data_IF_400505033556
#
_entry.id   IF_400505033556
#
_cell.length_a   1.000
_cell.length_b   1.000
_cell.length_c   1.000
_cell.angle_alpha   90.00
_cell.angle_beta   90.00
_cell.angle_gamma   90.00
#
_symmetry.space_group_name_H-M   'P 1'
#
loop_
_entity.id
_entity.type
_entity.pdbx_description
1 polymer ?
#
# COMPACT_ATOMS: atom_id res chain seq x y z
N UNK A 1 -16.11 13.96 8.52
CA UNK A 1 -14.42 13.30 9.79
C UNK A 1 -13.41 12.94 8.57
N UNK A 2 -12.42 13.43 8.71
CA UNK A 2 -11.22 13.15 7.66
C UNK A 2 -11.25 11.82 7.93
N UNK A 3 -10.72 10.95 6.48
CA UNK A 3 -10.42 9.47 5.81
C UNK A 3 -9.19 9.41 6.69
N UNK A 4 -8.75 8.54 7.23
CA UNK A 4 -7.09 8.44 7.58
C UNK A 4 -5.84 7.86 6.78
N UNK A 5 -4.82 7.79 6.53
CA UNK A 5 -3.46 7.49 5.70
C UNK A 5 -3.06 5.61 6.43
N UNK A 6 -3.35 4.86 5.14
CA UNK A 6 -3.08 3.17 5.66
C UNK A 6 -1.67 3.24 5.46
N UNK A 7 -0.93 2.20 5.94
CA UNK A 7 0.46 1.79 5.80
C UNK A 7 1.16 0.86 5.88
N UNK A 8 2.19 0.03 5.74
CA UNK A 8 2.55 -1.25 5.41
C UNK A 8 3.80 -1.38 4.88
N UNK A 9 4.97 -1.33 6.02
CA UNK A 9 6.13 -1.98 5.41
C UNK A 9 7.06 -3.43 5.83
N UNK A 10 6.99 -4.76 5.12
CA UNK A 10 7.74 -5.75 5.38
C UNK A 10 9.07 -6.12 4.25
N UNK A 11 9.57 -5.20 3.34
CA UNK A 11 10.70 -5.71 3.21
C UNK A 11 12.16 -5.70 3.78
N UNK A 12 13.02 -6.43 3.83
CA UNK A 12 14.34 -6.30 4.14
C UNK A 12 15.42 -5.12 3.63
N UNK A 13 15.32 -4.93 2.67
CA UNK A 13 15.37 -3.63 2.20
C UNK A 13 14.94 -2.08 2.46
N UNK A 14 13.72 -2.63 3.29
CA UNK A 14 13.57 -1.11 4.24
C UNK A 14 13.76 -1.46 5.52
N UNK A 15 13.50 -2.14 6.13
CA UNK A 15 13.98 -2.73 7.67
C UNK A 15 15.11 -2.71 7.99
N UNK A 16 16.45 -2.97 7.34
CA UNK A 16 17.85 -3.18 7.19
C UNK A 16 18.35 -1.92 6.78
N UNK A 17 17.82 -1.10 6.22
CA UNK A 17 18.29 0.31 6.15
C UNK A 17 17.45 1.56 6.90
N UNK A 18 18.30 1.95 7.89
CA UNK A 18 17.79 2.67 8.90
C UNK A 18 17.39 4.23 8.26
N UNK A 19 18.37 4.80 7.41
CA UNK A 19 18.49 5.77 6.51
C UNK A 19 16.69 5.46 5.56
N UNK A 20 16.59 4.87 4.93
CA UNK A 20 15.41 4.80 4.39
C UNK A 20 13.95 4.53 5.28
N UNK A 21 14.12 3.87 6.11
CA UNK A 21 12.87 3.97 7.00
C UNK A 21 12.88 5.72 7.91
N UNK A 22 13.81 6.09 7.98
CA UNK A 22 13.80 7.47 8.40
C UNK A 22 13.18 8.45 6.99
N UNK A 23 14.17 8.41 6.08
CA UNK A 23 12.98 9.05 5.23
C UNK A 23 11.67 8.87 5.06
N UNK A 24 11.16 7.70 4.88
CA UNK A 24 9.86 7.09 4.83
C UNK A 24 8.71 7.65 5.99
N UNK A 25 9.22 7.45 7.10
CA UNK A 25 8.59 7.93 8.49
C UNK A 25 8.40 9.90 8.57
N UNK A 26 9.76 10.28 8.36
CA UNK A 26 9.65 11.82 8.08
C UNK A 26 8.71 12.53 6.90
N UNK A 27 8.06 11.54 5.87
CA UNK A 27 6.94 11.82 5.50
C UNK A 27 5.82 11.24 5.65
N UNK A 28 5.35 10.58 6.90
CA UNK A 28 4.24 10.15 6.99
C UNK A 28 4.15 11.26 8.23
N UNK A 29 4.86 11.69 9.56
CA UNK A 29 4.92 12.65 9.92
C UNK A 29 4.50 13.99 9.92
N UNK A 30 5.34 14.19 8.22
CA UNK A 30 4.59 15.74 8.04
C UNK A 30 3.29 15.66 7.12
N UNK A 31 2.74 14.36 6.79
CA UNK A 31 1.42 14.44 6.07
C UNK A 31 0.20 15.27 6.80
N UNK A 32 -0.51 15.88 6.03
CA UNK A 32 -1.75 16.77 6.91
C UNK A 32 -2.76 16.21 7.39
N UNK A 33 -2.58 14.33 6.86
CA UNK A 33 -3.93 13.66 7.36
C UNK A 33 -3.08 12.93 8.82
N UNK A 34 -4.46 12.10 9.40
CA UNK A 34 -4.05 11.03 10.12
C UNK A 34 -3.47 9.90 9.73
N UNK A 35 -2.62 9.09 10.75
CA UNK A 35 -1.70 7.92 10.00
C UNK A 35 -1.77 6.74 10.61
N UNK A 36 -2.93 5.75 10.33
CA UNK A 36 -2.54 4.55 11.28
C UNK A 36 -2.16 3.44 10.22
N UNK A 37 -0.60 3.63 11.14
CA UNK A 37 0.63 2.30 10.31
C UNK A 37 0.46 0.96 11.66
N UNK A 38 -0.49 -0.11 11.15
CA UNK A 38 -0.21 -1.21 12.07
C UNK A 38 0.98 -1.76 11.74
N UNK A 39 1.87 -2.37 12.70
CA UNK A 39 2.92 -2.29 12.93
C UNK A 39 3.54 -3.46 12.86
N UNK A 40 4.30 -4.60 12.49
CA UNK A 40 4.85 -5.79 12.99
C UNK A 40 5.61 -5.53 13.64
N UNK A 41 5.80 -6.41 15.10
CA UNK A 41 6.72 -6.39 16.79
C UNK A 41 8.50 -6.15 15.87
N UNK A 42 8.60 -6.93 14.85
CA UNK A 42 10.29 -6.49 13.95
C UNK A 42 10.12 -5.12 13.91
N UNK A 43 9.24 -4.04 13.41
CA UNK A 43 9.61 -3.01 12.87
C UNK A 43 9.51 -2.12 14.13
N UNK A 44 8.72 -1.99 14.74
CA UNK A 44 7.74 -1.42 16.17
C UNK A 44 9.40 -0.65 16.55
N UNK A 45 10.76 -1.69 17.24
CA UNK A 45 11.42 -0.90 18.01
C UNK A 45 12.35 0.06 16.79
N UNK A 46 12.45 -0.33 15.91
CA UNK A 46 13.34 0.94 14.76
C UNK A 46 12.12 2.30 14.75
N UNK A 47 11.02 1.83 14.46
CA UNK A 47 10.33 3.20 14.49
C UNK A 47 10.03 3.67 15.97
N UNK A 48 10.19 3.34 16.93
CA UNK A 48 10.53 3.68 18.39
C UNK A 48 11.93 4.56 18.31
N UNK A 49 13.07 4.14 17.61
CA UNK A 49 13.85 4.78 17.57
C UNK A 49 14.11 6.26 16.48
N UNK A 50 13.29 5.98 15.99
CA UNK A 50 12.91 7.25 14.86
C UNK A 50 11.74 8.29 15.18
N UNK A 51 11.46 8.07 16.89
CA UNK A 51 10.33 8.92 17.31
C UNK A 51 8.94 8.96 16.92
N UNK A 52 9.07 8.02 16.25
CA UNK A 52 7.12 7.70 16.40
C UNK A 52 6.35 6.89 17.69
N UNK A 53 7.02 6.07 18.08
CA UNK A 53 6.07 5.54 19.52
C UNK A 53 6.06 6.84 20.49
N UNK A 54 4.51 7.31 20.53
CA UNK A 54 4.21 7.84 21.75
C UNK A 54 4.78 9.52 22.03
N UNK A 55 4.85 9.92 20.69
CA UNK A 55 4.93 11.73 20.65
C UNK A 55 3.50 11.67 20.99
N UNK A 56 2.73 12.33 21.93
CA UNK A 56 1.99 13.21 21.97
C UNK A 56 1.56 14.52 20.88
N UNK A 57 0.56 14.29 20.94
CA UNK A 57 0.35 15.47 19.19
C UNK A 57 1.08 14.69 17.64
N UNK A 58 1.59 13.50 17.83
CA UNK A 58 1.69 13.19 16.90
C UNK A 58 0.22 12.96 15.79
N UNK A 59 0.67 13.41 14.40
CA UNK A 59 -0.64 12.68 13.30
C UNK A 59 -0.45 11.02 12.93
N UNK A 60 0.31 10.56 13.63
CA UNK A 60 0.97 8.83 13.37
C UNK A 60 0.51 7.80 14.57
N UNK A 61 -0.59 7.04 14.47
CA UNK A 61 -1.07 6.41 15.31
C UNK A 61 -0.58 4.21 14.87
N UNK A 62 0.45 4.30 15.59
CA UNK A 62 0.66 3.07 15.93
C UNK A 62 -0.01 2.00 16.28
N UNK A 63 -0.46 0.94 15.59
CA UNK A 63 -1.18 0.01 16.29
C UNK A 63 -0.63 -1.61 15.78
N UNK A 64 -0.45 -2.66 16.68
CA UNK A 64 -1.00 -3.84 16.56
C UNK A 64 -1.16 -4.38 15.04
N UNK A 65 -1.00 -5.70 14.52
CA UNK A 65 -1.07 -5.99 13.42
C UNK A 65 -2.83 -6.43 13.22
N UNK A 66 -3.47 -6.09 12.47
CA UNK A 66 -4.76 -6.38 12.31
C UNK A 66 -5.28 -7.70 11.46
N UNK A 67 -6.28 -8.30 11.92
CA UNK A 67 -7.02 -9.32 11.14
C UNK A 67 -6.74 -8.79 9.34
N UNK A 68 -6.97 -9.88 8.45
CA UNK A 68 -7.24 -9.33 6.96
C UNK A 68 -8.25 -8.60 6.63
N UNK A 69 -9.92 -8.95 7.34
CA UNK A 69 -10.74 -8.37 6.78
C UNK A 69 -10.65 -7.27 7.40
N UNK A 70 -10.50 -6.87 8.69
CA UNK A 70 -10.30 -5.68 9.51
C UNK A 70 -8.94 -3.81 8.57
N UNK A 71 -8.02 -5.22 7.53
CA UNK A 71 -7.08 -4.63 7.06
C UNK A 71 -7.54 -4.02 5.88
N UNK A 72 -8.44 -4.88 5.34
CA UNK A 72 -9.36 -4.38 3.90
C UNK A 72 -9.95 -3.18 3.75
N UNK A 73 -10.96 -3.33 5.42
CA UNK A 73 -11.92 -2.01 5.91
C UNK A 73 -11.04 -0.81 6.08
N UNK A 74 -10.30 -1.10 6.58
CA UNK A 74 -8.71 0.17 6.62
C UNK A 74 -8.61 0.48 5.54
N UNK A 75 -8.15 -0.23 4.29
CA UNK A 75 -7.57 0.28 3.06
C UNK A 75 -9.00 0.98 2.32
N UNK A 76 -9.97 0.29 2.72
CA UNK A 76 -11.53 1.09 1.34
C UNK A 76 -11.48 2.36 2.25
N UNK A 77 -11.57 2.18 3.45
CA UNK A 77 -12.27 3.61 3.89
C UNK A 77 -10.83 5.13 4.04
N UNK A 78 -9.57 4.47 4.07
CA UNK A 78 -8.14 5.14 4.08
C UNK A 78 -8.75 6.32 2.80
N UNK A 79 -7.87 7.22 3.00
CA UNK A 79 -7.40 8.53 1.77
C UNK A 79 -6.70 8.11 0.91
N UNK A 80 -5.91 7.16 1.15
CA UNK A 80 -5.07 6.95 0.65
C UNK A 80 -4.20 5.79 1.43
N UNK A 81 -3.26 4.95 0.67
CA UNK A 81 -2.31 3.88 1.18
C UNK A 81 -1.12 4.09 1.12
N UNK A 82 -0.10 4.15 1.66
CA UNK A 82 1.22 4.19 1.30
C UNK A 82 2.09 2.53 1.78
N UNK A 83 2.47 1.78 1.32
CA UNK A 83 3.00 0.54 1.22
C UNK A 83 4.06 0.55 0.06
N UNK A 84 4.91 -0.86 1.14
CA UNK A 84 6.16 -1.89 0.02
C UNK A 84 5.50 -2.60 -0.67
N UNK A 85 4.41 -2.92 -0.35
CA UNK A 85 3.62 -4.78 -0.60
C UNK A 85 2.52 -4.38 -1.94
N UNK A 86 3.48 -5.31 -2.78
CA UNK A 86 2.85 -6.01 -3.96
C UNK A 86 1.02 -6.39 -3.75
N UNK A 87 0.59 -7.27 -2.87
CA UNK A 87 -1.16 -7.38 -2.46
C UNK A 87 -1.26 -5.93 -2.33
N UNK A 88 -0.93 -5.22 -1.53
CA UNK A 88 -1.75 -3.90 -0.69
C UNK A 88 -1.68 -3.20 -2.19
N UNK A 89 -1.05 -3.23 -3.25
CA UNK A 89 -1.21 -2.33 -4.61
C UNK A 89 -2.40 -3.17 -5.10
N UNK A 90 -2.71 -4.57 -5.35
CA UNK A 90 -4.05 -4.72 -5.78
C UNK A 90 -5.28 -4.60 -5.41
N UNK A 91 -5.23 -4.70 -4.03
CA UNK A 91 -6.08 -4.54 -2.81
C UNK A 91 -6.56 -3.23 -3.29
N UNK A 92 -5.87 -1.81 -3.02
CA UNK A 92 -5.91 -0.51 -2.94
C UNK A 92 -6.74 -0.43 -4.02
N UNK A 93 -6.13 -1.03 -5.55
CA UNK A 93 -6.95 -0.83 -6.84
C UNK A 93 -8.18 -1.16 -6.92
N UNK A 94 -8.69 -2.16 -5.79
CA UNK A 94 -9.86 -3.06 -6.26
C UNK A 94 -11.14 -2.30 -5.31
N UNK A 95 -10.46 -1.50 -3.93
CA UNK A 95 -11.48 -1.09 -2.91
C UNK A 95 -11.52 0.39 -3.29
N UNK A 96 -10.77 0.78 -4.79
CA UNK A 96 -11.01 1.73 -5.30
C UNK A 96 -10.29 2.85 -3.88
N UNK A 97 -9.09 2.94 -3.41
CA UNK A 97 -8.27 3.76 -2.66
C UNK A 97 -6.78 4.18 -3.10
N UNK A 98 -6.45 5.05 -3.35
CA UNK A 98 -5.29 5.93 -4.26
C UNK A 98 -4.09 5.22 -3.37
N UNK A 99 -3.28 4.70 -3.93
CA UNK A 99 -1.82 3.62 -3.90
C UNK A 99 -0.73 4.74 -3.89
N UNK A 100 0.23 4.77 -2.86
CA UNK A 100 2.12 5.15 -3.44
C UNK A 100 2.61 4.04 -2.93
N UNK A 101 3.04 3.45 -3.90
CA UNK A 101 3.78 2.33 -3.96
C UNK A 101 5.69 3.11 -3.52
N UNK A 102 6.16 2.58 -2.13
CA UNK A 102 8.03 3.11 -1.91
C UNK A 102 8.30 1.95 -2.12
N UNK A 103 8.57 1.80 -3.73
CA UNK A 103 9.41 1.20 -4.56
C UNK A 103 9.71 1.77 -5.62
N UNK A 104 11.37 1.38 -6.46
CA UNK A 104 11.63 1.71 -7.56
C UNK A 104 10.62 1.19 -8.78
N UNK A 105 10.09 -0.21 -8.22
CA UNK A 105 9.55 -0.62 -9.45
C UNK A 105 8.62 -1.47 -8.82
N UNK A 106 7.42 -2.55 -9.62
CA UNK A 106 6.09 -2.54 -9.24
C UNK A 106 6.00 -3.63 -10.39
N UNK A 107 5.87 -5.58 -9.94
CA UNK A 107 5.05 -6.56 -10.47
C UNK A 107 3.75 -6.03 -10.88
N UNK A 108 2.73 -5.09 -10.34
CA UNK A 108 1.47 -4.73 -10.67
C UNK A 108 1.61 -3.42 -11.63
N UNK A 109 2.10 -3.38 -12.72
CA UNK A 109 2.53 -2.66 -13.21
C UNK A 109 0.79 -1.66 -13.93
N UNK A 110 -0.47 -2.45 -14.39
CA UNK A 110 -1.81 -2.39 -14.33
C UNK A 110 -2.36 -1.74 -13.43
N UNK A 111 -1.66 -1.77 -11.99
CA UNK A 111 -2.72 -0.60 -11.09
C UNK A 111 -2.11 0.94 -10.99
N UNK A 112 -0.79 1.11 -11.52
CA UNK A 112 -0.32 1.85 -12.15
C UNK A 112 -0.58 2.29 -13.29
N UNK A 113 -0.73 1.77 -14.57
CA UNK A 113 -1.47 2.15 -15.49
C UNK A 113 -3.09 2.87 -15.16
N UNK A 114 -3.67 2.33 -14.47
CA UNK A 114 -5.17 3.00 -14.43
C UNK A 114 -5.17 4.00 -13.69
N UNK A 115 -4.18 4.64 -12.97
CA UNK A 115 -3.64 5.34 -12.40
C UNK A 115 -4.05 5.16 -10.79
N UNK A 116 -4.69 3.83 -10.31
CA UNK A 116 -4.48 3.79 -8.84
C UNK A 116 -3.93 3.53 -7.80
N UNK A 117 -2.71 3.55 -8.44
CA UNK A 117 -0.95 3.51 -7.87
C UNK A 117 0.04 4.42 -8.26
N UNK A 118 0.73 4.63 -7.53
CA UNK A 118 2.20 5.58 -8.09
C UNK A 118 2.98 5.25 -7.12
N UNK A 119 4.19 4.84 -8.20
CA UNK A 119 5.83 4.74 -7.17
C UNK A 119 6.24 5.59 -6.72
N UNK A 120 7.18 5.76 -5.98
CA UNK A 120 7.88 6.34 -5.16
C UNK A 120 9.22 6.48 -4.52
N UNK A 121 9.79 6.65 -4.62
CA UNK A 121 11.30 6.54 -4.06
C UNK A 121 11.24 6.45 -2.51
N UNK A 122 12.25 5.81 -1.90
CA UNK A 122 11.97 6.04 -0.19
C UNK A 122 12.87 6.90 0.10
N UNK A 123 12.05 8.34 -0.27
CA UNK A 123 12.16 9.86 0.11
C UNK A 123 11.32 10.09 0.40
N UNK A 124 11.44 11.30 1.73
CA UNK A 124 10.65 11.94 2.29
C UNK A 124 9.36 13.12 1.01
N UNK A 125 10.09 13.55 0.22
CA UNK A 125 10.06 14.65 -0.68
C UNK A 125 9.10 13.94 -1.81
N UNK A 126 9.79 12.62 -2.25
CA UNK A 126 8.97 11.83 -3.32
C UNK A 126 8.00 11.47 -2.93
N UNK A 127 7.94 11.26 -1.59
CA UNK A 127 6.41 9.97 -1.34
C UNK A 127 5.56 11.39 -1.22
N UNK A 128 5.98 12.28 -0.45
CA UNK A 128 5.01 13.66 -0.12
C UNK A 128 4.24 13.66 -1.20
N UNK A 129 4.95 14.56 -2.28
CA UNK A 129 4.65 14.81 -3.64
C UNK A 129 3.49 13.68 -4.22
N UNK A 130 3.88 12.20 -4.59
CA UNK A 130 2.87 11.04 -5.08
C UNK A 130 2.12 10.82 -4.16
N UNK A 131 1.97 11.39 -2.80
CA UNK A 131 0.74 11.69 -1.93
C UNK A 131 -0.12 12.69 -2.47
N UNK A 132 0.28 13.47 -2.46
CA UNK A 132 -0.37 14.79 -3.36
C UNK A 132 -1.08 14.51 -4.16
N UNK A 133 -0.42 13.99 -4.97
CA UNK A 133 -0.97 14.01 -6.38
C UNK A 133 -1.62 12.80 -6.41
N UNK A 134 -1.98 11.82 -5.32
CA UNK A 134 -2.67 10.52 -5.41
C UNK A 134 -4.50 10.94 -4.82
N UNK A 135 -3.99 11.90 -3.52
CA UNK A 135 -5.32 12.80 -3.31
C UNK A 135 -5.54 13.63 -4.18
N UNK A 136 -4.96 14.17 -5.29
CA UNK A 136 -5.96 14.98 -6.00
C UNK A 136 -6.37 14.46 -7.37
N UNK A 137 -5.94 12.81 -7.54
CA UNK A 137 -6.05 12.27 -8.37
C UNK A 137 -7.79 11.56 -8.17
N UNK A 138 -8.62 11.87 -7.48
CA UNK A 138 -9.89 11.12 -7.23
C UNK A 138 -9.28 9.67 -6.81
N UNK A 139 -10.73 8.68 -6.78
CA UNK A 139 -10.68 7.30 -6.47
C UNK A 139 -11.56 6.42 -7.66
N UNK A 140 -11.56 7.44 -8.94
CA UNK A 140 -12.37 6.63 -9.86
C UNK A 140 -11.11 6.49 -11.04
N UNK A 141 -11.31 4.98 -11.32
CA UNK A 141 -10.53 4.83 -12.69
C UNK A 141 -11.43 3.08 -12.79
N UNK A 142 -11.04 2.74 -14.42
CA UNK A 142 -11.24 1.57 -15.13
C UNK A 142 -10.63 0.51 -14.44
N UNK A 143 -11.50 -0.60 -13.38
CA UNK A 143 -10.76 -1.60 -13.08
C UNK A 143 -10.48 -2.76 -13.95
N UNK A 144 -9.12 -3.19 -14.11
CA UNK A 144 -8.42 -3.81 -14.82
C UNK A 144 -9.44 -5.28 -15.10
N UNK A 145 -9.05 -5.40 -16.48
CA UNK A 145 -9.93 -6.92 -17.04
C UNK A 145 -9.65 -8.31 -16.45
N UNK A 146 -10.66 -8.50 -16.02
CA UNK A 146 -10.56 -10.45 -15.07
C UNK A 146 -10.42 -9.90 -13.53
N UNK A 147 -10.21 -8.63 -13.02
CA UNK A 147 -10.57 -8.02 -11.86
C UNK A 147 -11.72 -8.20 -11.24
N UNK A 148 -12.86 -9.41 -11.34
CA UNK A 148 -14.23 -9.69 -11.28
C UNK A 148 -14.29 -10.69 -10.02
N UNK A 149 -15.48 -10.85 -9.76
CA UNK A 149 -15.69 -12.12 -8.56
C UNK A 149 -15.71 -13.74 -9.33
N UNK A 150 -15.54 -13.21 -10.59
CA UNK A 150 -15.74 -14.87 -11.74
C UNK A 150 -14.44 -15.44 -11.88
N UNK A 151 -13.63 -15.19 -11.19
CA UNK A 151 -11.83 -15.70 -11.50
C UNK A 151 -12.17 -17.02 -10.57
N UNK A 152 -12.63 -17.62 -9.99
CA UNK A 152 -12.65 -19.14 -9.26
C UNK A 152 -13.65 -19.77 -10.01
N UNK A 153 -14.32 -19.28 -10.95
CA UNK A 153 -15.38 -20.02 -11.66
C UNK A 153 -14.39 -20.69 -12.98
N UNK A 154 -13.90 -19.49 -13.44
CA UNK A 154 -13.00 -19.64 -14.85
C UNK A 154 -11.34 -20.25 -14.25
N UNK A 155 -11.27 -20.43 -13.25
CA UNK A 155 -9.65 -21.39 -13.23
C UNK A 155 -10.85 -22.61 -12.67
N UNK A 156 -12.06 -22.98 -12.73
CA UNK A 156 -12.50 -24.32 -12.08
C UNK A 156 -12.66 -24.64 -13.65
N UNK A 157 -13.38 -23.74 -14.53
CA UNK A 157 -13.66 -24.22 -15.96
C UNK A 157 -12.57 -24.46 -16.80
N UNK A 158 -11.38 -23.70 -16.44
CA UNK A 158 -10.52 -24.10 -17.05
C UNK A 158 -9.46 -25.47 -17.06
N UNK A 159 -9.45 -25.71 -15.59
CA UNK A 159 -8.91 -27.35 -14.84
C UNK A 159 -9.86 -28.23 -15.50
N UNK A 160 -11.20 -28.12 -15.78
CA UNK A 160 -12.16 -28.83 -16.28
C UNK A 160 -12.31 -29.18 -17.79
N UNK A 161 -11.69 -28.29 -18.45
CA UNK A 161 -11.89 -28.32 -19.72
C UNK A 161 -9.94 -28.52 -20.57
N UNK A 162 -9.21 -29.38 -19.85
CA UNK A 162 -7.96 -28.98 -20.13
C UNK A 162 -6.72 -28.16 -20.12
N UNK A 163 -6.27 -28.01 -19.27
CA UNK A 163 -4.96 -27.12 -19.63
C UNK A 163 -4.14 -27.41 -20.73
N UNK A 164 -4.34 -26.96 -21.91
CA UNK A 164 -3.57 -27.43 -23.20
C UNK A 164 -2.06 -26.47 -22.70
N UNK A 165 -0.95 -27.18 -22.41
CA UNK A 165 0.28 -26.89 -22.04
C UNK A 165 0.60 -25.80 -23.17
N UNK A 166 1.21 -24.41 -22.96
CA UNK A 166 1.63 -23.05 -24.06
C UNK A 166 3.17 -23.75 -24.68
N UNK A 167 2.16 -23.72 -25.55
CA UNK A 167 3.39 -24.34 -27.07
C UNK A 167 4.29 -23.47 -26.90
N UNK A 168 5.66 -23.98 -26.75
CA UNK A 168 6.84 -22.86 -27.09
C UNK A 168 7.41 -23.08 -25.31
N UNK A 169 7.78 -23.47 -24.36
CA UNK A 169 8.88 -23.14 -24.14
C UNK A 169 9.83 -24.78 -24.02
#
# INVERSE_FOLDING_TARGET
MARPLHRRVHRPEYTDHPERLHEITSALLASPLPVLFPVHLRTRPVLASAGIDGAEGSNVRLSDPVGYLDMLALQRDAAAIVTDSGGIQEEACMVGTPCVTVRRNTERAIAVDVGANRLAAADARAIGDALTQALAGGREWERPERWDAEVAARVVAALLGGVLPLQGY
#
